data_IF_745473011998
#
_entry.id   IF_745473011998
#
_cell.length_a   1.000
_cell.length_b   1.000
_cell.length_c   1.000
_cell.angle_alpha   90.00
_cell.angle_beta   90.00
_cell.angle_gamma   90.00
#
_symmetry.space_group_name_H-M   'P 1'
#
loop_
_entity.id
_entity.type
_entity.pdbx_description
1 polymer ?
#
# COMPACT_ATOMS: atom_id res chain seq x y z
N UNK A 1 -1.45 7.94 36.18
CA UNK A 1 -0.73 7.95 35.51
C UNK A 1 -1.02 7.33 34.01
N UNK A 2 -0.99 8.28 32.83
CA UNK A 2 -1.09 7.62 31.53
C UNK A 2 -0.10 6.46 31.17
N UNK A 3 -0.90 5.41 31.02
CA UNK A 3 0.50 4.42 30.32
C UNK A 3 0.78 4.89 28.73
N UNK A 4 1.96 4.70 29.19
CA UNK A 4 2.76 5.22 27.44
C UNK A 4 1.80 3.93 26.61
N UNK A 5 1.30 3.97 25.93
CA UNK A 5 0.36 2.92 24.88
C UNK A 5 0.96 3.54 23.89
N UNK A 6 2.30 3.56 23.30
CA UNK A 6 2.30 3.42 21.90
C UNK A 6 0.82 2.74 21.09
N UNK A 7 0.67 3.72 20.43
CA UNK A 7 -0.84 3.63 19.84
C UNK A 7 -1.11 2.11 19.03
N UNK A 8 0.61 1.63 18.26
CA UNK A 8 0.69 0.87 17.27
C UNK A 8 1.68 -0.09 18.07
N UNK A 9 1.35 -1.59 17.93
CA UNK A 9 2.39 -2.73 18.70
C UNK A 9 4.24 -2.19 17.64
N UNK A 10 5.11 -2.97 18.49
CA UNK A 10 6.52 -2.75 17.55
C UNK A 10 6.49 -3.40 16.37
N UNK A 11 5.31 -4.68 16.02
CA UNK A 11 5.23 -5.19 14.68
C UNK A 11 4.64 -4.35 13.82
N UNK A 12 3.61 -4.01 13.93
CA UNK A 12 2.72 -2.98 13.65
C UNK A 12 3.88 -2.10 12.70
N UNK A 13 4.16 -1.36 13.89
CA UNK A 13 5.28 -0.42 13.59
C UNK A 13 6.14 -0.79 12.63
N UNK A 14 6.37 -1.82 12.60
CA UNK A 14 7.71 -2.25 12.01
C UNK A 14 7.49 -2.69 10.19
N UNK A 15 5.96 -3.28 10.35
CA UNK A 15 5.28 -3.81 9.37
C UNK A 15 5.07 -2.23 8.71
N UNK A 16 4.29 -1.17 8.91
CA UNK A 16 3.98 0.33 8.45
C UNK A 16 5.20 0.90 7.93
N UNK A 17 6.50 0.53 8.39
CA UNK A 17 7.91 1.26 8.09
C UNK A 17 8.43 0.65 6.58
N UNK A 18 8.20 -0.80 7.32
CA UNK A 18 8.54 -2.19 5.74
C UNK A 18 7.52 -1.37 4.10
N UNK A 19 6.23 -1.08 5.04
CA UNK A 19 5.27 -0.73 3.64
C UNK A 19 5.76 0.47 2.89
N UNK A 20 5.91 1.55 4.28
CA UNK A 20 6.57 2.99 3.22
C UNK A 20 7.60 3.23 2.41
N UNK A 21 8.35 2.03 3.19
CA UNK A 21 9.74 1.80 2.54
C UNK A 21 9.86 1.75 0.59
N UNK A 22 8.95 0.84 0.65
CA UNK A 22 8.71 -0.04 -0.49
C UNK A 22 7.49 0.91 -1.34
N UNK A 23 6.68 1.89 -1.03
CA UNK A 23 5.93 2.67 -1.92
C UNK A 23 6.73 3.48 -2.02
N UNK A 24 7.40 4.00 -1.05
CA UNK A 24 8.18 5.36 -1.19
C UNK A 24 9.52 5.10 -2.57
N UNK A 25 10.29 3.86 -2.67
CA UNK A 25 11.35 3.06 -3.30
C UNK A 25 9.94 2.90 -5.13
N UNK A 26 9.40 2.44 -4.91
CA UNK A 26 8.50 2.20 -5.62
C UNK A 26 7.64 3.62 -6.84
N UNK A 27 7.27 4.75 -5.78
CA UNK A 27 6.63 5.81 -6.67
C UNK A 27 7.91 6.65 -6.84
N UNK A 28 8.93 7.29 -6.04
CA UNK A 28 10.18 7.58 -6.49
C UNK A 28 11.44 7.05 -7.72
N UNK A 29 11.18 5.53 -8.77
CA UNK A 29 11.72 5.11 -9.44
C UNK A 29 11.91 5.59 -10.82
N UNK A 30 11.06 6.29 -11.09
CA UNK A 30 11.17 7.03 -12.90
C UNK A 30 11.04 6.26 -13.60
N UNK A 31 12.00 5.72 -14.26
CA UNK A 31 11.48 5.25 -15.66
C UNK A 31 11.57 3.70 -14.98
N UNK A 32 12.44 2.92 -14.20
CA UNK A 32 12.60 1.36 -14.08
C UNK A 32 11.52 1.26 -12.61
N UNK A 33 10.41 1.26 -12.38
CA UNK A 33 9.28 1.06 -11.43
C UNK A 33 9.35 -0.25 -10.77
N UNK A 34 9.36 -0.91 -11.82
CA UNK A 34 9.41 -2.39 -11.48
C UNK A 34 10.65 -3.58 -10.75
N UNK A 35 11.88 -2.85 -11.48
CA UNK A 35 12.76 -3.09 -10.70
C UNK A 35 13.34 -2.48 -9.10
N UNK A 36 12.65 -1.43 -9.07
CA UNK A 36 13.02 -0.87 -7.64
C UNK A 36 12.11 -1.55 -6.55
N UNK A 37 10.65 -2.03 -7.12
CA UNK A 37 10.02 -2.60 -6.55
C UNK A 37 10.62 -3.54 -6.10
N UNK A 38 10.82 -4.94 -7.17
CA UNK A 38 11.74 -5.79 -6.81
C UNK A 38 12.65 -5.54 -6.20
N UNK A 39 13.42 -4.59 -6.46
CA UNK A 39 14.79 -4.84 -5.49
C UNK A 39 14.34 -4.52 -3.66
N UNK A 40 12.91 -3.64 -3.69
CA UNK A 40 12.24 -3.23 -2.20
C UNK A 40 11.70 -4.38 -1.58
N UNK A 41 11.24 -5.30 -2.32
CA UNK A 41 11.12 -6.09 -1.67
C UNK A 41 12.18 -7.00 -1.23
N UNK A 42 12.78 -7.57 -2.09
CA UNK A 42 14.11 -8.13 -1.97
C UNK A 42 14.99 -7.85 -0.40
N UNK A 43 14.50 -6.84 0.21
CA UNK A 43 15.69 -6.44 1.11
C UNK A 43 15.26 -6.81 2.67
N UNK A 44 13.82 -7.03 2.52
CA UNK A 44 13.00 -7.34 3.48
C UNK A 44 12.91 -8.89 3.73
N UNK A 45 13.00 -8.68 4.72
CA UNK A 45 13.30 -9.97 5.71
C UNK A 45 12.43 -10.96 5.96
N UNK A 46 11.08 -10.58 6.58
CA UNK A 46 9.35 -11.08 6.39
C UNK A 46 8.74 -10.98 5.62
N UNK A 47 8.32 -11.80 4.54
CA UNK A 47 7.17 -11.34 3.76
C UNK A 47 5.81 -11.07 4.59
N UNK A 48 5.69 -11.57 6.09
CA UNK A 48 4.44 -10.93 6.70
C UNK A 48 4.56 -9.46 6.81
N UNK A 49 5.84 -8.63 7.02
CA UNK A 49 5.61 -7.25 7.45
C UNK A 49 5.34 -6.87 5.87
N UNK A 50 6.02 -7.09 4.99
CA UNK A 50 5.95 -6.75 3.31
C UNK A 50 3.95 -5.99 2.98
N UNK A 51 3.19 -7.44 3.63
CA UNK A 51 1.99 -7.72 3.20
C UNK A 51 0.92 -7.03 4.12
N UNK A 52 1.58 -7.10 5.60
CA UNK A 52 0.82 -5.91 6.83
C UNK A 52 1.01 -4.69 6.69
N UNK A 53 2.35 -4.39 6.45
CA UNK A 53 2.91 -3.12 5.56
C UNK A 53 2.57 -2.53 4.42
N UNK A 54 2.22 -3.09 3.40
CA UNK A 54 1.51 -2.42 1.91
C UNK A 54 -0.52 -2.37 2.20
N UNK A 55 -0.76 -3.10 2.70
CA UNK A 55 -2.10 -2.88 3.47
C UNK A 55 -2.41 -1.91 4.34
N UNK A 56 -1.17 -1.68 5.17
CA UNK A 56 -1.82 -0.71 6.11
C UNK A 56 -1.36 0.67 5.31
N UNK A 57 -0.69 0.88 4.45
CA UNK A 57 -0.30 2.01 3.74
C UNK A 57 -1.41 2.30 2.90
N UNK A 58 -1.50 1.12 2.32
CA UNK A 58 -3.26 0.99 1.56
C UNK A 58 -4.25 1.76 2.14
N UNK A 59 -4.54 1.64 3.46
CA UNK A 59 -5.37 1.81 4.48
C UNK A 59 -5.41 3.03 4.51
N UNK A 60 -4.03 3.74 5.60
CA UNK A 60 -4.09 5.20 5.45
C UNK A 60 -3.94 5.85 4.56
N UNK A 61 -3.92 5.86 3.03
CA UNK A 61 -4.27 6.73 2.18
C UNK A 61 -5.68 6.56 1.36
N UNK A 62 -6.27 5.39 2.00
CA UNK A 62 -7.87 5.32 1.58
C UNK A 62 -8.60 6.56 2.64
N UNK A 63 -8.19 6.00 3.94
CA UNK A 63 -8.34 7.12 4.96
C UNK A 63 -8.96 8.56 4.51
N UNK A 64 -7.02 8.86 4.20
CA UNK A 64 -6.60 10.58 4.16
C UNK A 64 -7.80 10.73 2.34
N UNK A 65 -7.67 10.25 2.05
CA UNK A 65 -8.10 10.35 0.35
C UNK A 65 -9.78 10.32 0.64
N UNK A 66 -10.29 9.55 1.67
CA UNK A 66 -12.04 9.39 1.85
C UNK A 66 -12.64 10.77 2.60
N UNK A 67 -11.44 11.32 3.66
CA UNK A 67 -11.15 12.71 4.64
C UNK A 67 -11.65 13.83 3.40
N UNK A 68 -10.68 13.63 2.04
CA UNK A 68 -10.18 14.79 1.45
C UNK A 68 -11.49 14.65 0.32
N UNK A 69 -12.41 13.73 0.19
CA UNK A 69 -13.65 13.64 -0.76
C UNK A 69 -14.28 13.46 0.24
N UNK A 70 -14.76 13.14 1.35
CA UNK A 70 -15.99 13.37 1.74
C UNK A 70 -17.32 12.17 1.68
N UNK A 71 -15.93 11.00 0.81
CA UNK A 71 -16.55 9.56 0.67
C UNK A 71 -16.64 8.88 1.83
N UNK A 72 -16.49 7.59 2.04
CA UNK A 72 -16.63 6.77 3.04
C UNK A 72 -15.14 5.84 2.70
N UNK A 73 -14.64 5.65 3.61
CA UNK A 73 -13.20 4.49 3.47
C UNK A 73 -13.55 3.63 2.75
N UNK A 74 -14.42 2.89 3.08
CA UNK A 74 -14.98 1.32 2.27
C UNK A 74 -15.26 1.95 0.69
N UNK A 75 -15.66 2.83 -0.05
CA UNK A 75 -16.07 3.49 -1.11
C UNK A 75 -14.80 3.79 -1.77
N UNK A 76 -13.82 4.28 -1.09
CA UNK A 76 -12.45 4.31 -1.69
C UNK A 76 -11.89 2.98 -1.83
N UNK A 77 -11.63 2.18 -0.65
CA UNK A 77 -10.83 1.25 -1.30
C UNK A 77 -11.77 0.19 -2.05
N UNK A 78 -12.88 0.19 -2.13
CA UNK A 78 -13.41 -0.52 -3.66
C UNK A 78 -13.11 -0.08 -5.03
N UNK A 79 -13.02 0.98 -4.62
CA UNK A 79 -12.88 2.05 -5.96
C UNK A 79 -11.14 1.77 -6.50
N UNK A 80 -10.16 1.65 -5.48
CA UNK A 80 -9.10 1.15 -5.62
C UNK A 80 -8.78 0.03 -6.16
N UNK A 81 -9.57 -1.07 -5.37
CA UNK A 81 -9.68 -2.34 -5.71
C UNK A 81 -10.38 -2.31 -7.53
N UNK A 82 -11.08 -1.91 -7.83
CA UNK A 82 -12.09 -1.93 -9.11
C UNK A 82 -10.64 -1.44 -10.20
N UNK A 83 -9.84 -0.53 -9.86
CA UNK A 83 -9.19 0.64 -10.72
C UNK A 83 -7.70 -0.66 -10.76
N UNK A 84 -7.34 -0.90 -9.94
CA UNK A 84 -6.15 -2.40 -9.47
C UNK A 84 -6.59 -3.08 -10.97
N UNK A 85 -8.10 -4.30 -10.54
CA UNK A 85 -8.56 -5.16 -11.48
C UNK A 85 -8.59 -4.47 -12.89
N UNK A 86 -9.00 -3.77 -13.51
CA UNK A 86 -9.25 -3.27 -14.17
C UNK A 86 -7.89 -2.75 -14.98
N UNK A 87 -6.20 -2.56 -14.06
CA UNK A 87 -5.24 -2.36 -14.75
C UNK A 87 -4.45 -3.52 -14.70
N UNK A 88 -4.79 -4.82 -14.29
CA UNK A 88 -4.64 -5.82 -14.02
C UNK A 88 -5.07 -6.78 -14.86
N UNK A 89 -6.29 -6.39 -15.26
CA UNK A 89 -6.68 -7.63 -16.69
C UNK A 89 -7.64 -6.37 -17.94
N UNK A 90 -6.75 -5.52 -18.25
CA UNK A 90 -6.88 -4.34 -19.58
C UNK A 90 -7.33 -5.28 -20.89
N UNK A 91 -9.05 -5.47 -20.62
CA UNK A 91 -9.63 -5.67 -21.23
C UNK A 91 -8.80 -6.92 -22.61
N UNK A 92 -9.16 -8.16 -21.92
CA UNK A 92 -9.07 -9.72 -23.33
C UNK A 92 -9.86 -9.57 -24.07
N UNK A 93 -10.66 -8.57 -24.85
CA UNK A 93 -10.95 -8.72 -26.15
C UNK A 93 -11.39 -6.83 -26.93
N UNK A 94 -10.10 -6.63 -26.72
CA UNK A 94 -9.82 -5.15 -28.13
C UNK A 94 -9.52 -5.62 -29.37
N UNK A 95 -8.98 -6.81 -29.39
CA UNK A 95 -8.48 -7.60 -30.86
C UNK A 95 -8.91 -8.93 -30.73
N UNK A 96 -10.11 -9.16 -31.22
CA UNK A 96 -10.88 -10.31 -32.19
C UNK A 96 -11.17 -9.58 -33.61
#
# INVERSE_FOLDING_TARGET
MASDQTWVSEDQYRGIRVGLRIVESWATAGEEPERELSRALRRERDPSDIVIGLATVARLLAIDLAAATGASEEAVLERLERNVEALQHPLDGARS
#
